data_IF_694162841634
#
_entry.id   IF_694162841634
#
_cell.length_a   1.000
_cell.length_b   1.000
_cell.length_c   1.000
_cell.angle_alpha   90.00
_cell.angle_beta   90.00
_cell.angle_gamma   90.00
#
_symmetry.space_group_name_H-M   'P 1'
#
loop_
_entity.id
_entity.type
_entity.pdbx_description
1 polymer ?
#
# COMPACT_ATOMS: atom_id res chain seq x y z
N UNK A 1 4.26 83.75 9.15
CA UNK A 1 2.48 83.05 9.53
C UNK A 1 1.61 82.84 8.73
N UNK A 2 1.81 81.76 8.41
CA UNK A 2 1.54 80.20 8.95
C UNK A 2 1.40 79.06 8.27
N UNK A 3 2.50 77.94 8.96
CA UNK A 3 2.59 77.04 8.69
C UNK A 3 1.37 75.96 8.63
N UNK A 4 0.76 75.25 7.56
CA UNK A 4 0.10 74.54 7.72
C UNK A 4 0.97 73.12 6.46
N UNK A 5 1.10 72.33 7.49
CA UNK A 5 1.32 70.87 7.36
C UNK A 5 0.25 70.01 6.90
N UNK A 6 0.82 69.77 5.77
CA UNK A 6 -0.82 68.46 5.30
C UNK A 6 0.26 66.99 5.62
N UNK A 7 0.02 65.81 6.30
CA UNK A 7 0.30 64.58 6.81
C UNK A 7 -0.27 63.54 5.72
N UNK A 8 0.78 63.09 5.44
CA UNK A 8 0.68 61.60 4.86
C UNK A 8 -0.35 60.77 4.59
N UNK A 9 -0.81 60.43 3.89
CA UNK A 9 -1.71 59.65 3.90
C UNK A 9 -0.80 58.27 3.34
N UNK A 10 -0.64 57.40 3.75
CA UNK A 10 -0.38 55.70 3.02
C UNK A 10 -1.47 55.07 2.81
N UNK A 11 -1.21 54.55 1.99
CA UNK A 11 -2.23 53.74 1.25
C UNK A 11 -2.07 52.33 1.92
N UNK A 12 -2.84 51.67 2.93
CA UNK A 12 -2.40 50.60 3.20
C UNK A 12 -2.31 49.51 2.32
N UNK A 13 -1.36 48.89 1.77
CA UNK A 13 -1.62 48.24 0.44
C UNK A 13 -1.78 46.66 1.13
N UNK A 14 -3.33 46.44 0.99
CA UNK A 14 -4.05 45.01 1.28
C UNK A 14 -2.75 43.91 0.61
N UNK A 15 -2.27 43.31 1.57
CA UNK A 15 -1.32 41.91 1.45
C UNK A 15 -1.97 40.96 0.98
N UNK A 16 -1.75 40.53 -0.54
CA UNK A 16 -2.44 39.61 -1.09
C UNK A 16 -2.09 38.52 -0.11
N UNK A 17 -3.30 37.54 -0.13
CA UNK A 17 -3.16 36.05 0.48
C UNK A 17 -2.99 35.14 -0.01
N UNK A 18 -1.09 35.22 0.46
CA UNK A 18 -0.17 34.20 0.32
C UNK A 18 -1.01 32.44 0.66
N UNK A 19 -1.33 32.35 -0.34
CA UNK A 19 -1.62 30.78 -0.33
C UNK A 19 -0.15 29.84 -0.32
N UNK A 20 0.33 29.79 0.86
CA UNK A 20 1.36 29.21 1.00
C UNK A 20 1.02 27.76 0.73
N UNK A 21 1.48 27.09 -0.86
CA UNK A 21 2.02 26.25 -1.02
C UNK A 21 2.45 24.84 -0.56
N UNK A 22 1.54 24.60 0.91
CA UNK A 22 2.42 23.45 1.53
C UNK A 22 2.25 22.47 0.25
N UNK A 23 3.74 21.46 0.24
CA UNK A 23 3.39 20.88 -0.09
C UNK A 23 3.30 19.67 0.34
N UNK A 24 2.25 18.94 -0.25
CA UNK A 24 1.79 17.69 0.57
C UNK A 24 2.80 16.32 0.99
N UNK A 25 3.11 15.60 1.29
CA UNK A 25 4.14 14.59 1.77
C UNK A 25 2.88 13.10 2.21
N UNK A 26 3.09 11.96 1.44
CA UNK A 26 2.68 10.72 1.87
C UNK A 26 3.07 10.45 3.38
N UNK A 27 2.22 9.62 4.20
CA UNK A 27 2.50 9.60 5.45
C UNK A 27 2.37 7.87 5.94
N UNK A 28 1.19 7.77 4.91
CA UNK A 28 0.61 6.23 5.28
C UNK A 28 -0.05 5.47 3.88
N UNK A 29 -0.32 4.21 3.46
CA UNK A 29 -0.95 3.71 2.73
C UNK A 29 -1.61 2.78 2.99
N UNK A 30 -3.00 2.37 2.65
CA UNK A 30 -4.11 1.72 3.58
C UNK A 30 -4.62 0.88 2.35
N UNK A 31 -4.44 -0.67 2.38
CA UNK A 31 -5.43 -1.61 1.49
C UNK A 31 -6.93 -1.75 2.79
N UNK A 32 -7.65 -1.06 2.08
CA UNK A 32 -8.92 -1.79 2.30
C UNK A 32 -9.76 -2.76 2.47
N UNK A 33 -9.96 -4.12 2.62
CA UNK A 33 -10.88 -5.43 2.02
C UNK A 33 -12.11 -4.99 2.33
N UNK A 34 -12.77 -5.45 1.20
CA UNK A 34 -14.23 -5.75 1.34
C UNK A 34 -14.53 -6.78 2.54
N UNK A 35 -13.98 -6.59 3.85
CA UNK A 35 -13.97 -7.89 4.54
C UNK A 35 -14.35 -7.60 6.28
N UNK A 36 -14.64 -8.17 7.25
CA UNK A 36 -14.91 -7.52 8.69
C UNK A 36 -13.49 -8.61 9.29
N UNK A 37 -13.08 -8.07 10.47
CA UNK A 37 -12.06 -8.38 11.10
C UNK A 37 -11.67 -9.98 11.63
N UNK A 38 -12.73 -10.72 11.40
CA UNK A 38 -13.09 -11.94 12.40
C UNK A 38 -12.31 -13.05 11.81
N UNK A 39 -11.91 -13.32 10.63
CA UNK A 39 -11.21 -14.12 9.74
C UNK A 39 -9.85 -14.25 9.44
N UNK A 40 -9.38 -14.69 10.97
CA UNK A 40 -7.17 -15.07 10.91
C UNK A 40 -7.19 -16.34 11.07
N UNK A 41 -8.23 -17.11 11.04
CA UNK A 41 -7.70 -18.79 10.85
C UNK A 41 -7.84 -19.38 9.88
N UNK A 42 -9.24 -19.19 9.17
CA UNK A 42 -9.62 -20.64 7.87
C UNK A 42 -9.67 -20.41 6.96
N UNK A 43 -9.20 -18.96 6.60
CA UNK A 43 -9.57 -18.29 4.99
C UNK A 43 -9.01 -18.47 3.79
N UNK A 44 -8.25 -19.89 3.90
CA UNK A 44 -7.45 -19.47 2.49
C UNK A 44 -8.27 -20.56 1.55
N UNK A 45 -9.54 -20.88 1.94
CA UNK A 45 -10.40 -22.00 0.78
C UNK A 45 -11.89 -21.03 0.62
N UNK A 46 -11.92 -20.05 1.74
CA UNK A 46 -13.41 -20.23 2.23
C UNK A 46 -13.69 -18.34 1.78
N UNK A 47 -12.56 -17.81 1.13
CA UNK A 47 -12.73 -16.19 0.40
C UNK A 47 -13.97 -15.98 -0.24
N UNK A 48 -13.28 -17.79 -1.02
CA UNK A 48 -14.03 -16.89 -2.56
C UNK A 48 -15.56 -17.51 -3.18
N UNK A 49 -16.21 -18.07 -1.27
CA UNK A 49 -17.33 -18.54 -1.55
C UNK A 49 -18.36 -17.86 -0.14
N UNK A 50 -17.81 -16.98 0.58
CA UNK A 50 -18.33 -16.50 1.71
C UNK A 50 -18.40 -15.36 1.75
N UNK A 51 -17.49 -13.77 1.02
CA UNK A 51 -17.86 -12.99 0.88
C UNK A 51 -19.42 -12.93 0.16
N UNK A 52 -20.27 -12.00 1.19
CA UNK A 52 -21.49 -12.46 0.90
C UNK A 52 -22.28 -11.53 -0.34
N UNK A 53 -21.27 -10.95 -1.17
CA UNK A 53 -21.95 -10.74 -2.43
C UNK A 53 -20.80 -10.64 -3.98
N UNK A 54 -19.78 -11.32 -3.15
CA UNK A 54 -18.56 -10.70 -4.69
C UNK A 54 -17.36 -10.96 -4.17
N UNK A 55 -16.46 -11.40 -5.48
CA UNK A 55 -15.04 -11.61 -5.59
C UNK A 55 -14.54 -9.88 -4.78
N UNK A 56 -13.50 -10.33 -4.43
CA UNK A 56 -12.64 -9.51 -3.73
C UNK A 56 -11.19 -9.27 -4.50
N UNK A 57 -10.76 -8.54 -5.21
CA UNK A 57 -10.13 -8.16 -6.02
C UNK A 57 -8.51 -8.08 -4.42
N UNK A 58 -8.51 -7.26 -3.37
CA UNK A 58 -7.52 -7.17 -3.02
C UNK A 58 -7.30 -8.45 -1.99
N UNK A 59 -7.91 -9.29 -1.65
CA UNK A 59 -8.10 -10.67 -1.02
C UNK A 59 -7.13 -11.18 -2.39
N UNK A 60 -6.69 -11.35 -3.57
CA UNK A 60 -6.50 -11.92 -4.33
C UNK A 60 -4.95 -11.69 -4.79
N UNK A 61 -4.82 -10.00 -4.69
CA UNK A 61 -3.63 -9.68 -4.65
C UNK A 61 -2.93 -9.85 -3.43
N UNK A 62 -3.15 -10.45 -1.89
CA UNK A 62 -2.43 -10.72 -1.20
C UNK A 62 -2.24 -11.94 -0.82
N UNK A 63 -3.20 -12.45 -1.05
CA UNK A 63 -3.14 -13.76 -0.85
C UNK A 63 -3.12 -14.93 -2.76
N UNK A 64 -1.70 -15.99 -2.15
CA UNK A 64 -2.04 -17.11 -2.66
C UNK A 64 -3.12 -18.00 -2.56
N UNK A 65 -3.35 -19.56 -3.21
CA UNK A 65 -3.77 -20.40 -3.18
C UNK A 65 -4.04 -20.77 -1.40
N UNK A 66 -2.95 -20.72 -0.77
CA UNK A 66 -2.75 -21.46 0.46
C UNK A 66 -1.95 -20.45 1.50
N UNK A 67 -2.07 -19.46 0.99
CA UNK A 67 -1.03 -18.21 2.10
C UNK A 67 -0.78 -17.45 1.58
N UNK A 68 -0.67 -16.26 2.46
CA UNK A 68 -0.53 -14.29 2.07
C UNK A 68 0.63 -14.76 1.82
N UNK A 69 0.88 -14.09 -0.12
CA UNK A 69 2.11 -14.28 -0.86
C UNK A 69 3.57 -13.58 0.16
N UNK A 70 4.43 -14.28 -0.59
CA UNK A 70 5.67 -13.66 -0.08
C UNK A 70 6.20 -12.06 -0.13
N UNK A 71 5.75 -11.91 -1.55
CA UNK A 71 5.98 -10.37 -1.97
C UNK A 71 4.91 -9.28 -0.88
N UNK A 72 3.97 -9.73 -1.06
CA UNK A 72 3.26 -8.83 -0.22
C UNK A 72 3.32 -8.94 1.12
N UNK A 73 3.91 -10.25 1.89
CA UNK A 73 4.26 -10.18 2.83
C UNK A 73 5.67 -9.10 3.36
N UNK A 74 6.62 -9.00 2.40
CA UNK A 74 7.87 -8.41 2.26
C UNK A 74 7.18 -6.35 2.52
N UNK A 75 6.49 -6.49 1.33
CA UNK A 75 6.36 -4.79 1.37
C UNK A 75 5.20 -4.55 2.40
N UNK A 76 4.40 -5.66 3.05
CA UNK A 76 3.89 -4.93 4.91
C UNK A 76 4.96 -5.11 5.64
N UNK A 77 6.16 -5.55 5.80
CA UNK A 77 7.02 -5.26 6.56
C UNK A 77 8.10 -4.34 6.39
N UNK A 78 8.46 -3.75 5.10
CA UNK A 78 9.22 -3.02 4.59
C UNK A 78 8.65 -1.67 4.97
N UNK A 79 7.19 -1.29 4.65
CA UNK A 79 6.26 -0.49 3.79
C UNK A 79 6.74 -0.21 2.69
N UNK A 80 6.49 0.69 1.82
CA UNK A 80 6.38 1.14 0.43
C UNK A 80 6.48 2.39 0.27
N UNK A 81 7.24 3.50 -0.78
CA UNK A 81 7.93 4.48 -0.76
C UNK A 81 7.87 5.26 0.13
N UNK A 82 8.92 4.62 0.88
CA UNK A 82 8.96 5.24 2.59
C UNK A 82 8.22 5.46 3.32
N UNK A 83 6.92 4.77 3.46
CA UNK A 83 5.81 4.92 4.44
C UNK A 83 4.98 3.44 4.70
N UNK A 84 5.01 3.56 5.47
CA UNK A 84 3.84 2.30 5.93
C UNK A 84 2.87 1.43 5.66
N UNK A 85 2.78 0.65 5.22
CA UNK A 85 1.66 0.06 4.30
C UNK A 85 0.41 -0.84 5.02
N UNK A 86 -0.44 -0.17 5.37
CA UNK A 86 -1.52 -0.99 6.41
C UNK A 86 -2.56 -1.93 5.37
N UNK A 87 -2.88 -2.88 5.92
CA UNK A 87 -4.37 -3.67 5.56
C UNK A 87 -5.24 -3.74 6.88
N UNK A 88 -6.29 -2.74 6.51
CA UNK A 88 -7.41 -3.30 7.27
C UNK A 88 -8.55 -3.68 6.57
N UNK A 89 -9.48 -4.24 7.52
CA UNK A 89 -10.58 -4.45 6.72
C UNK A 89 -11.91 -3.81 6.91
N UNK A 90 -13.21 -3.54 6.30
CA UNK A 90 -14.26 -2.37 6.04
C UNK A 90 -14.66 -1.79 7.69
N UNK A 91 -14.90 -2.53 8.66
CA UNK A 91 -15.27 -2.29 9.99
C UNK A 91 -14.39 -1.85 10.78
N UNK A 92 -12.87 -1.83 10.53
CA UNK A 92 -11.52 -1.42 11.14
C UNK A 92 -11.33 0.02 10.74
N UNK A 93 -12.03 0.35 9.18
CA UNK A 93 -11.72 1.59 9.25
C UNK A 93 -11.91 3.47 10.41
N UNK A 94 -11.41 4.23 10.35
CA UNK A 94 -11.78 4.83 11.05
C UNK A 94 -12.68 5.97 10.13
N UNK A 95 -13.68 6.93 11.21
CA UNK A 95 -14.45 7.90 10.45
C UNK A 95 -14.21 8.32 9.07
N UNK A 96 -12.86 9.38 9.08
CA UNK A 96 -12.49 10.07 8.28
C UNK A 96 -11.83 9.24 6.98
N UNK A 97 -11.25 8.26 7.40
CA UNK A 97 -11.12 7.41 6.34
C UNK A 97 -12.25 6.54 5.94
N UNK A 98 -13.43 6.23 6.64
CA UNK A 98 -14.33 5.60 5.97
C UNK A 98 -15.62 6.57 5.12
N UNK A 99 -15.78 7.87 5.34
CA UNK A 99 -16.52 9.23 4.51
C UNK A 99 -15.46 9.62 3.46
N UNK A 100 -14.05 9.27 3.34
CA UNK A 100 -13.22 9.50 1.98
C UNK A 100 -13.38 8.30 1.24
N UNK A 101 -13.41 7.34 1.36
CA UNK A 101 -13.57 5.91 0.54
C UNK A 101 -15.21 5.84 -0.07
N UNK A 102 -16.34 6.64 0.87
CA UNK A 102 -17.50 6.63 0.48
C UNK A 102 -17.93 4.91 -0.15
N UNK A 103 -17.65 4.24 0.46
CA UNK A 103 -17.95 2.38 0.39
C UNK A 103 -17.12 2.04 -1.03
N UNK A 104 -16.67 2.53 -1.85
CA UNK A 104 -15.38 2.11 -2.76
C UNK A 104 -14.73 0.93 -2.08
N UNK A 105 -15.39 -0.53 -2.27
CA UNK A 105 -14.22 -1.33 -1.50
C UNK A 105 -14.61 -2.94 -2.24
N UNK A 106 -13.62 -3.42 -2.88
CA UNK A 106 -12.21 -2.84 -1.41
C UNK A 106 -11.42 -1.89 -2.40
N UNK A 107 -10.28 -1.10 -1.30
CA UNK A 107 -9.74 0.08 -2.24
C UNK A 107 -8.31 0.05 -1.55
N UNK A 108 -7.45 1.38 -2.15
CA UNK A 108 -6.84 2.04 -1.50
C UNK A 108 -6.21 3.23 -1.13
N UNK A 109 -6.31 3.80 -0.13
CA UNK A 109 -6.38 5.10 -0.04
C UNK A 109 -5.06 5.58 0.75
N UNK A 110 -4.41 6.88 0.10
CA UNK A 110 -3.16 7.52 0.65
C UNK A 110 -3.38 8.18 2.47
N UNK A 111 -2.89 7.79 3.17
CA UNK A 111 -3.16 9.26 4.15
C UNK A 111 -1.77 10.47 4.35
N UNK A 112 -1.63 11.41 4.38
CA UNK A 112 -1.33 12.40 3.85
C UNK A 112 -0.91 13.73 5.08
N UNK A 113 0.11 14.51 5.02
CA UNK A 113 0.76 14.95 6.32
C UNK A 113 -0.10 15.90 6.70
N UNK A 114 -0.72 16.18 6.50
CA UNK A 114 -2.00 17.05 6.81
C UNK A 114 -3.21 16.52 7.75
N UNK A 115 -3.11 15.21 7.59
CA UNK A 115 -4.05 14.28 8.28
C UNK A 115 -5.33 14.12 7.30
N UNK A 116 -5.50 14.47 5.68
CA UNK A 116 -6.35 13.84 4.90
C UNK A 116 -5.89 12.65 4.77
N UNK A 117 -7.55 12.01 3.88
CA UNK A 117 -7.30 10.80 3.12
C UNK A 117 -7.38 10.94 1.70
N UNK A 118 -6.93 10.78 0.79
CA UNK A 118 -6.86 10.37 -0.93
C UNK A 118 -7.55 8.92 -1.16
N UNK A 119 -8.03 8.84 -2.07
CA UNK A 119 -8.68 7.88 -2.57
C UNK A 119 -7.82 7.46 -3.60
N UNK A 120 -6.81 6.17 -3.80
CA UNK A 120 -5.84 6.50 -4.47
C UNK A 120 -6.74 4.95 -5.82
N UNK A 121 -7.13 3.99 -5.35
CA UNK A 121 -7.38 3.21 -6.15
C UNK A 121 -8.96 2.71 -5.89
N UNK A 122 -10.10 2.41 -6.62
CA UNK A 122 -11.39 2.00 -6.82
C UNK A 122 -11.17 0.39 -6.94
N UNK A 123 -12.26 -0.77 -6.14
CA UNK A 123 -12.68 -1.48 -7.00
C UNK A 123 -12.15 -1.98 -8.36
N UNK A 124 -12.31 -1.06 -9.58
CA UNK A 124 -12.24 -1.90 -10.58
C UNK A 124 -10.53 -1.52 -11.56
N UNK A 125 -10.08 -0.31 -10.59
CA UNK A 125 -8.62 -0.61 -10.26
C UNK A 125 -8.25 -1.90 -9.91
N UNK A 126 -8.01 -2.51 -8.63
CA UNK A 126 -7.85 -3.36 -7.86
C UNK A 126 -7.90 -4.60 -8.73
N UNK A 127 -9.56 -4.55 -9.64
CA UNK A 127 -9.57 -6.15 -10.43
C UNK A 127 -8.69 -5.82 -11.31
N UNK A 128 -8.48 -4.96 -12.35
CA UNK A 128 -7.25 -4.71 -13.28
C UNK A 128 -5.77 -4.96 -12.83
N UNK A 129 -5.78 -5.42 -11.83
CA UNK A 129 -3.93 -5.80 -10.96
C UNK A 129 -4.03 -7.15 -11.77
N UNK A 130 -5.32 -7.91 -11.51
CA UNK A 130 -5.32 -9.81 -11.50
C UNK A 130 -4.61 -10.14 -10.89
N UNK A 131 -4.87 -10.00 -9.43
CA UNK A 131 -4.09 -10.88 -8.28
C UNK A 131 -2.33 -10.37 -8.10
N UNK A 132 -2.33 -9.81 -9.22
CA UNK A 132 -0.57 -9.30 -9.33
C UNK A 132 -0.04 -7.92 -7.88
N UNK A 133 0.96 -8.80 -7.62
CA UNK A 133 1.25 -7.17 -6.28
C UNK A 133 2.12 -6.05 -7.08
N UNK A 134 2.93 -6.19 -8.35
CA UNK A 134 3.51 -5.46 -8.94
C UNK A 134 2.81 -4.64 -9.93
N UNK A 135 1.46 -4.94 -10.40
CA UNK A 135 0.34 -4.31 -11.08
C UNK A 135 -0.14 -3.16 -9.79
N UNK A 136 -0.72 -3.62 -8.61
CA UNK A 136 -0.97 -3.01 -8.04
C UNK A 136 -0.17 -1.55 -7.26
N UNK A 137 1.48 -2.09 -7.46
CA UNK A 137 2.78 -1.47 -7.26
C UNK A 137 2.35 -0.03 -8.81
N UNK A 138 2.74 -0.43 -9.75
CA UNK A 138 2.21 0.48 -10.78
C UNK A 138 0.93 1.31 -10.61
N UNK A 139 -0.10 0.68 -10.56
CA UNK A 139 -1.46 1.94 -10.52
C UNK A 139 -1.05 2.49 -9.22
N UNK A 140 -0.68 1.95 -7.87
CA UNK A 140 -0.47 3.13 -6.83
C UNK A 140 0.56 4.58 -7.65
N UNK A 141 1.38 3.93 -8.08
CA UNK A 141 2.23 5.15 -8.75
C UNK A 141 1.98 5.88 -9.36
N UNK A 142 0.98 5.75 -10.38
CA UNK A 142 0.33 6.26 -11.36
C UNK A 142 -0.53 6.92 -10.45
N UNK A 143 -1.17 6.69 -9.78
CA UNK A 143 -2.56 7.25 -8.60
C UNK A 143 -2.20 8.28 -8.41
N UNK A 144 -0.75 8.46 -7.61
CA UNK A 144 -0.15 9.72 -6.71
C UNK A 144 0.22 10.38 -7.41
N UNK A 145 1.15 10.15 -8.82
CA UNK A 145 1.33 11.19 -9.83
C UNK A 145 0.06 12.08 -10.09
N UNK A 146 -0.97 11.54 -10.21
CA UNK A 146 -2.40 11.85 -10.93
C UNK A 146 -2.48 13.08 -9.65
N UNK A 147 -2.26 12.63 -8.11
CA UNK A 147 -2.43 13.51 -6.74
C UNK A 147 -1.36 14.42 -6.92
N UNK A 148 -0.34 14.82 -8.09
CA UNK A 148 0.32 15.12 -8.26
C UNK A 148 2.22 15.47 -6.92
N UNK A 149 1.91 13.99 -6.30
CA UNK A 149 3.00 13.72 -5.94
C UNK A 149 4.48 13.27 -6.45
N UNK A 150 5.65 13.69 -6.20
CA UNK A 150 6.90 13.18 -7.17
C UNK A 150 7.17 11.68 -6.17
N UNK A 151 7.34 10.90 -6.53
CA UNK A 151 7.68 9.45 -6.61
C UNK A 151 8.74 9.02 -7.24
N UNK A 152 10.10 8.79 -6.51
CA UNK A 152 11.02 8.44 -6.68
C UNK A 152 11.04 6.99 -7.38
N UNK A 153 11.91 6.86 -8.79
CA UNK A 153 11.66 5.56 -8.91
C UNK A 153 13.34 4.39 -7.85
N UNK A 154 13.88 5.51 -7.05
CA UNK A 154 14.70 4.50 -6.36
C UNK A 154 13.54 3.87 -5.06
N UNK A 155 12.53 3.95 -5.06
CA UNK A 155 11.68 2.67 -4.14
C UNK A 155 10.71 1.72 -5.21
N UNK A 156 11.31 1.49 -6.33
CA UNK A 156 10.34 0.39 -7.35
C UNK A 156 10.99 -0.27 -8.16
N UNK A 157 12.65 -0.41 -7.81
CA UNK A 157 13.41 -2.06 -7.85
C UNK A 157 13.04 -2.57 -7.08
N UNK A 158 12.13 -3.95 -7.34
CA UNK A 158 12.78 -5.41 -6.77
C UNK A 158 13.72 -5.82 -8.10
N UNK A 159 15.37 -5.85 -7.58
CA UNK A 159 16.21 -6.37 -8.23
C UNK A 159 16.11 -7.47 -8.49
N UNK A 160 15.48 -8.07 -9.70
CA UNK A 160 15.64 -9.75 -10.31
C UNK A 160 17.40 -9.72 -11.19
N UNK A 161 18.18 -10.02 -10.34
CA UNK A 161 19.57 -10.89 -10.37
C UNK A 161 20.12 -11.44 -9.45
N UNK A 162 20.53 -13.10 -9.10
CA UNK A 162 20.69 -13.73 -10.57
C UNK A 162 20.75 -15.09 -9.81
N UNK A 163 19.81 -15.77 -10.95
CA UNK A 163 19.82 -17.55 -10.73
C UNK A 163 20.88 -17.47 -12.14
N UNK A 164 22.56 -18.03 -11.78
CA UNK A 164 23.33 -18.44 -12.13
C UNK A 164 23.74 -19.93 -11.88
N UNK A 165 23.43 -21.37 -12.77
CA UNK A 165 23.50 -22.31 -12.36
C UNK A 165 25.04 -22.54 -12.10
N UNK A 166 25.37 -24.07 -11.26
CA UNK A 166 25.71 -24.58 -11.84
C UNK A 166 25.41 -26.13 -11.23
N UNK A 167 25.33 -26.81 -12.01
CA UNK A 167 25.13 -28.25 -11.73
C UNK A 167 25.97 -29.20 -12.04
N UNK A 168 26.52 -30.43 -11.36
CA UNK A 168 27.48 -31.94 -11.70
C UNK A 168 28.69 -31.55 -11.36
N UNK A 169 29.13 -32.12 -10.23
CA UNK A 169 29.90 -33.39 -10.04
C UNK A 169 29.90 -33.88 -9.30
N UNK A 170 29.50 -35.24 -8.31
CA UNK A 170 29.20 -36.87 -8.56
C UNK A 170 31.05 -37.15 -7.98
N UNK A 171 30.95 -38.31 -6.82
CA UNK A 171 31.30 -39.05 -6.39
C UNK A 171 32.25 -38.65 -4.91
N UNK A 172 32.32 -39.52 -3.91
CA UNK A 172 32.64 -40.72 -3.33
C UNK A 172 31.77 -41.02 -2.38
N UNK A 173 31.79 -42.05 -2.28
CA UNK A 173 31.41 -43.31 -0.91
C UNK A 173 32.29 -43.82 -0.12
N UNK A 174 32.38 -44.08 0.67
CA UNK A 174 32.21 -45.39 1.24
C UNK A 174 31.02 -45.37 3.02
N UNK A 175 30.60 -46.50 3.22
CA UNK A 175 30.00 -47.48 3.92
C UNK A 175 30.74 -47.39 5.21
N UNK A 176 29.28 -47.41 5.88
CA UNK A 176 29.05 -48.30 6.76
C UNK A 176 28.34 -48.78 7.39
N UNK A 177 28.07 -49.70 7.90
CA UNK A 177 26.59 -50.31 7.78
C UNK A 177 26.62 -50.78 9.88
N UNK A 178 25.79 -50.58 10.68
CA UNK A 178 25.18 -51.42 11.36
C UNK A 178 23.58 -50.67 12.03
N UNK A 179 22.84 -51.59 12.48
CA UNK A 179 22.14 -52.37 13.09
C UNK A 179 21.44 -51.22 14.11
N UNK A 180 20.00 -51.52 14.01
CA UNK A 180 19.16 -51.93 15.02
C UNK A 180 18.58 -51.01 16.16
N UNK A 181 17.04 -50.98 16.22
CA UNK A 181 16.43 -51.33 16.91
C UNK A 181 15.79 -49.92 17.63
N UNK A 182 14.33 -49.53 17.58
CA UNK A 182 13.60 -48.83 18.03
C UNK A 182 12.89 -49.51 19.25
N UNK A 183 12.67 -48.64 20.55
CA UNK A 183 11.70 -48.65 21.54
C UNK A 183 10.48 -48.21 21.43
N UNK A 184 9.40 -48.51 21.44
CA UNK A 184 8.18 -48.43 22.00
C UNK A 184 7.83 -46.96 22.68
#
# INVERSE_FOLDING_TARGET
>A
MTLCSKQQVWKEVEKPMEVERRTVSLKALYIVYDADGTVAGELLYLLRKWFGKGHCAACDITHGPRKVKPEWTILQRTGWLGVPLFNIHRDEMEPKLRSTVSCALPCVAALVDNGDYLLLLQPNDLESCEGQVSRLQEKIVEALKDFGFQVNESCTTVEKSDLSDTCSTMLERPKDEDDAVVPL
#
